data_IF_847757235613
#
_entry.id   IF_847757235613
#
_cell.length_a   1.000
_cell.length_b   1.000
_cell.length_c   1.000
_cell.angle_alpha   90.00
_cell.angle_beta   90.00
_cell.angle_gamma   90.00
#
_symmetry.space_group_name_H-M   'P 1'
#
loop_
_entity.id
_entity.type
_entity.pdbx_description
1 polymer ?
#
# COMPACT_ATOMS: atom_id res chain seq x y z
N UNK A 1 4.06 -21.86 14.79
CA UNK A 1 5.30 -21.37 14.10
C UNK A 1 6.21 -20.03 14.54
N UNK A 2 7.18 -20.03 14.55
CA UNK A 2 7.97 -18.89 14.78
C UNK A 2 8.59 -17.83 13.84
N UNK A 3 8.38 -16.77 13.78
CA UNK A 3 8.38 -15.77 13.44
C UNK A 3 9.60 -15.01 13.63
N UNK A 4 10.41 -14.44 13.46
CA UNK A 4 11.22 -13.26 13.22
C UNK A 4 11.40 -12.22 12.72
N UNK A 5 10.62 -11.01 12.65
CA UNK A 5 10.11 -9.98 11.75
C UNK A 5 10.99 -8.81 12.12
N UNK A 6 12.20 -8.29 10.41
CA UNK A 6 12.14 -7.58 10.98
C UNK A 6 11.77 -6.43 10.44
N UNK A 7 11.79 -4.65 11.28
CA UNK A 7 11.50 -3.49 10.52
C UNK A 7 12.34 -2.57 10.37
N UNK A 8 11.78 -1.38 9.98
CA UNK A 8 12.41 -0.90 9.21
C UNK A 8 12.30 0.85 9.59
N UNK A 9 11.31 0.95 10.06
CA UNK A 9 10.23 1.90 11.25
C UNK A 9 9.59 2.93 10.14
N UNK A 10 9.37 1.95 8.48
CA UNK A 10 8.34 2.40 7.61
C UNK A 10 7.14 2.24 7.40
N UNK A 11 6.15 3.21 8.48
CA UNK A 11 4.62 2.38 7.99
C UNK A 11 4.44 1.71 6.57
N UNK A 12 4.72 2.28 5.81
CA UNK A 12 3.82 1.25 4.58
C UNK A 12 4.58 -0.34 4.68
N UNK A 13 5.81 0.00 4.51
CA UNK A 13 6.94 -1.27 4.73
C UNK A 13 6.00 -2.27 5.93
N UNK A 14 5.89 -2.08 7.52
CA UNK A 14 5.29 -2.87 8.37
C UNK A 14 4.32 -2.87 8.24
N UNK A 15 3.04 -1.98 7.30
CA UNK A 15 1.73 -2.85 7.14
C UNK A 15 1.75 -3.91 6.02
N UNK A 16 2.57 -3.95 5.29
CA UNK A 16 2.75 -4.97 4.04
C UNK A 16 3.00 -6.39 5.04
N UNK A 17 4.08 -6.48 5.96
CA UNK A 17 4.28 -7.82 6.40
C UNK A 17 3.29 -8.04 7.51
N UNK A 18 2.60 -7.14 8.24
CA UNK A 18 1.71 -6.60 9.09
C UNK A 18 0.15 -7.85 8.82
N UNK A 19 0.11 -7.29 7.29
CA UNK A 19 -1.08 -8.20 6.54
C UNK A 19 -1.00 -9.58 6.42
N UNK A 20 0.71 -9.89 5.84
CA UNK A 20 0.77 -11.38 5.84
C UNK A 20 0.92 -11.95 6.96
N UNK A 21 1.08 -11.76 7.89
CA UNK A 21 1.17 -12.27 9.25
C UNK A 21 0.04 -12.47 9.95
N UNK A 22 -0.57 -11.52 9.93
CA UNK A 22 -2.30 -11.67 10.35
C UNK A 22 -3.17 -12.18 9.51
N UNK A 23 -2.77 -12.73 8.16
CA UNK A 23 -3.17 -13.78 7.44
C UNK A 23 -2.74 -14.98 7.95
N UNK A 24 -1.63 -15.02 7.23
CA UNK A 24 -0.68 -16.39 8.21
C UNK A 24 -1.83 -16.77 9.54
N UNK A 25 -1.74 -16.36 10.40
CA UNK A 25 -2.89 -16.22 11.95
C UNK A 25 -4.09 -16.98 12.12
N UNK A 26 -4.23 -16.84 10.79
CA UNK A 26 -5.94 -17.07 10.60
C UNK A 26 -5.98 -18.93 10.27
N UNK A 27 -4.37 -19.51 10.02
CA UNK A 27 -4.46 -20.95 9.34
C UNK A 27 -3.23 -21.80 10.48
N UNK A 28 -3.20 -20.59 11.38
CA UNK A 28 -1.78 -21.31 12.02
C UNK A 28 -1.53 -20.43 13.67
N UNK A 29 -0.96 -21.10 14.94
CA UNK A 29 -0.65 -20.55 15.85
C UNK A 29 0.83 -20.13 15.73
N UNK A 30 0.75 -18.42 15.75
CA UNK A 30 2.31 -17.67 15.49
C UNK A 30 2.85 -17.36 16.21
N UNK A 31 4.01 -17.46 16.83
CA UNK A 31 4.94 -17.13 17.56
C UNK A 31 6.01 -15.54 17.29
N UNK A 32 5.53 -14.27 17.06
CA UNK A 32 6.45 -13.27 16.63
C UNK A 32 6.94 -12.76 17.35
N UNK A 33 8.29 -12.70 17.29
CA UNK A 33 9.67 -11.72 17.71
C UNK A 33 10.03 -10.37 16.90
N UNK A 34 9.55 -9.62 16.98
CA UNK A 34 10.04 -8.27 16.38
C UNK A 34 11.06 -7.80 16.46
N UNK A 35 12.04 -7.26 15.80
CA UNK A 35 13.14 -6.63 15.71
C UNK A 35 13.39 -5.31 14.72
N UNK A 36 13.58 -4.41 15.68
CA UNK A 36 13.87 -3.39 15.26
C UNK A 36 15.59 -3.07 14.45
N UNK A 37 15.62 -2.56 13.31
CA UNK A 37 17.00 -2.40 12.28
C UNK A 37 17.46 -1.12 12.88
N UNK A 38 18.16 -1.11 13.55
CA UNK A 38 19.26 0.04 14.59
C UNK A 38 20.40 0.59 12.87
N UNK A 39 21.02 -0.49 12.68
CA UNK A 39 22.26 -0.22 11.93
C UNK A 39 22.24 0.45 10.89
N UNK A 40 22.72 1.39 10.06
CA UNK A 40 23.24 1.69 8.94
C UNK A 40 23.61 0.47 8.19
N UNK A 41 23.07 0.38 6.84
CA UNK A 41 23.49 -0.86 5.51
C UNK A 41 25.01 -0.85 5.82
N UNK A 42 25.35 0.31 5.51
CA UNK A 42 27.07 -0.66 5.19
C UNK A 42 27.45 -0.80 6.68
N UNK A 43 27.36 -0.73 7.68
CA UNK A 43 27.69 -1.60 9.16
C UNK A 43 27.24 -2.85 8.25
N UNK A 44 26.06 -3.19 9.00
CA UNK A 44 25.33 -4.41 8.66
C UNK A 44 25.75 -5.25 7.57
N UNK A 45 26.41 -4.67 5.99
CA UNK A 45 27.19 -5.64 4.93
C UNK A 45 28.71 -5.86 5.66
N UNK A 46 29.32 -5.18 6.70
CA UNK A 46 30.62 -5.24 7.45
C UNK A 46 30.66 -6.31 8.11
N UNK A 47 29.75 -6.43 8.98
CA UNK A 47 29.41 -7.11 9.76
C UNK A 47 28.75 -8.66 8.84
N UNK A 48 28.26 -8.93 7.68
CA UNK A 48 28.03 -10.03 7.23
C UNK A 48 29.16 -10.65 6.52
N UNK A 49 29.77 -9.39 5.95
CA UNK A 49 30.83 -10.56 5.33
C UNK A 49 32.14 -10.87 6.43
N UNK A 50 32.39 -10.42 7.61
CA UNK A 50 33.13 -10.94 8.78
C UNK A 50 32.60 -11.98 9.36
N UNK A 51 31.04 -12.73 8.59
CA UNK A 51 30.34 -13.29 9.40
C UNK A 51 29.91 -13.31 10.60
N UNK A 52 29.80 -11.85 11.11
CA UNK A 52 29.23 -12.15 12.55
C UNK A 52 27.94 -12.00 12.62
N UNK A 53 27.46 -13.26 13.82
CA UNK A 53 25.88 -13.20 13.76
C UNK A 53 25.85 -12.65 14.78
N UNK A 54 24.36 -12.14 14.57
CA UNK A 54 23.96 -11.38 16.06
C UNK A 54 23.06 -12.52 17.33
N UNK A 55 23.20 -12.36 18.62
CA UNK A 55 23.09 -13.18 19.40
C UNK A 55 21.24 -13.32 19.03
N UNK A 56 20.90 -15.00 19.36
CA UNK A 56 19.23 -16.03 19.17
C UNK A 56 19.05 -16.13 20.42
N UNK A 57 18.29 -15.26 20.71
CA UNK A 57 17.83 -16.60 22.22
C UNK A 57 16.67 -17.89 21.85
N UNK A 58 16.48 -17.93 20.65
CA UNK A 58 15.27 -19.55 19.61
C UNK A 58 16.05 -18.75 18.12
N UNK A 59 16.00 -20.37 17.55
CA UNK A 59 16.20 -20.16 16.15
C UNK A 59 14.36 -20.30 15.42
N UNK A 60 14.21 -19.34 14.38
CA UNK A 60 13.27 -19.10 14.18
C UNK A 60 12.89 -19.97 12.81
N UNK A 61 11.61 -20.20 12.46
CA UNK A 61 10.84 -21.24 11.55
C UNK A 61 11.22 -20.35 10.19
N UNK A 62 11.07 -19.17 10.40
CA UNK A 62 11.00 -17.76 8.99
C UNK A 62 11.46 -16.59 9.81
N UNK A 63 12.55 -16.34 8.60
CA UNK A 63 12.57 -14.61 9.21
C UNK A 63 11.87 -13.72 7.76
N UNK A 64 10.90 -12.71 8.37
CA UNK A 64 10.62 -11.83 7.27
C UNK A 64 10.95 -10.65 7.47
N UNK A 65 10.70 -9.67 6.92
CA UNK A 65 10.89 -8.05 6.56
C UNK A 65 10.67 -7.51 5.56
N UNK A 66 10.36 -6.26 5.20
CA UNK A 66 10.52 -5.59 4.22
C UNK A 66 11.34 -4.38 3.93
N UNK A 67 11.54 -3.67 2.55
CA UNK A 67 12.59 -2.59 2.52
C UNK A 67 14.11 -3.09 2.56
N UNK A 68 14.78 -2.61 1.80
CA UNK A 68 16.44 -2.38 1.63
C UNK A 68 16.87 -2.89 3.18
N UNK A 69 16.64 -1.91 3.77
CA UNK A 69 17.40 -1.54 5.10
C UNK A 69 17.10 -3.11 6.24
N UNK A 70 16.24 -4.23 5.75
CA UNK A 70 16.10 -5.15 6.17
C UNK A 70 16.77 -6.55 5.94
N UNK A 71 17.49 -6.12 4.63
CA UNK A 71 18.15 -7.22 3.67
C UNK A 71 19.19 -8.10 3.79
N UNK A 72 20.10 -7.35 5.06
CA UNK A 72 21.32 -7.94 5.34
C UNK A 72 21.48 -8.45 6.50
N UNK A 73 20.65 -7.57 7.47
CA UNK A 73 20.11 -8.39 9.16
C UNK A 73 19.41 -9.16 8.76
N UNK A 74 18.44 -9.80 8.37
CA UNK A 74 17.71 -10.77 8.05
C UNK A 74 18.61 -12.07 7.59
N UNK A 75 19.00 -11.27 6.44
CA UNK A 75 20.71 -12.45 6.24
C UNK A 75 21.64 -13.05 7.12
N UNK A 76 21.98 -12.00 8.40
CA UNK A 76 23.02 -12.61 8.94
C UNK A 76 22.32 -12.84 9.98
N UNK A 77 21.17 -13.06 10.25
CA UNK A 77 20.22 -13.99 11.41
C UNK A 77 19.74 -15.20 11.34
N UNK A 78 19.95 -15.59 9.35
CA UNK A 78 19.98 -17.08 9.55
C UNK A 78 21.40 -17.69 9.70
N UNK A 79 21.04 -18.82 10.54
CA UNK A 79 22.06 -19.38 11.55
C UNK A 79 21.91 -20.94 10.56
N UNK A 80 21.08 -21.40 10.41
CA UNK A 80 21.17 -22.86 9.61
C UNK A 80 19.83 -22.70 8.51
N UNK A 81 20.08 -23.95 7.91
CA UNK A 81 19.67 -24.56 6.98
C UNK A 81 17.92 -24.37 6.79
N UNK A 82 17.00 -24.78 8.27
CA UNK A 82 15.94 -25.09 8.20
C UNK A 82 15.48 -23.76 8.48
N UNK A 83 16.07 -22.52 8.98
CA UNK A 83 15.12 -21.38 8.81
C UNK A 83 14.94 -20.99 7.08
N UNK A 84 13.87 -20.35 6.95
CA UNK A 84 13.47 -19.77 5.87
C UNK A 84 13.82 -18.18 5.97
N UNK A 85 14.39 -17.53 4.76
CA UNK A 85 13.97 -15.75 4.73
C UNK A 85 13.04 -15.22 3.57
N UNK A 86 12.19 -14.63 4.26
CA UNK A 86 11.46 -14.25 3.22
C UNK A 86 11.74 -12.85 2.73
N UNK A 87 12.07 -11.80 1.54
CA UNK A 87 11.61 -10.40 1.50
C UNK A 87 10.32 -10.14 1.01
N UNK A 88 9.75 -9.32 1.94
CA UNK A 88 8.67 -8.73 1.44
C UNK A 88 9.34 -7.11 0.51
N UNK A 89 8.99 -7.41 -0.86
CA UNK A 89 9.29 -6.27 -1.84
C UNK A 89 11.02 -6.88 -2.15
N UNK A 90 11.30 -6.53 -3.29
CA UNK A 90 12.36 -6.53 -4.04
C UNK A 90 13.93 -6.07 -3.15
N UNK A 91 14.55 -6.87 -2.61
CA UNK A 91 15.61 -6.80 -2.04
C UNK A 91 16.83 -6.08 -2.63
N UNK A 92 17.58 -5.33 -2.08
CA UNK A 92 18.21 -4.61 -3.01
C UNK A 92 19.50 -5.21 -3.05
N UNK A 93 20.45 -6.17 -2.69
CA UNK A 93 21.04 -7.38 -2.87
C UNK A 93 21.20 -8.37 -2.15
N UNK A 94 21.54 -9.44 -3.27
CA UNK A 94 21.68 -11.04 -2.58
C UNK A 94 20.14 -11.47 -3.10
N UNK A 95 19.13 -11.13 -3.77
CA UNK A 95 18.49 -12.07 -4.33
C UNK A 95 18.34 -13.36 -4.11
N UNK A 96 19.30 -13.75 -4.62
CA UNK A 96 19.46 -15.16 -4.55
C UNK A 96 19.69 -16.26 -3.57
N UNK A 97 19.91 -15.40 -1.93
CA UNK A 97 19.81 -15.67 -0.78
C UNK A 97 18.66 -15.92 0.41
N UNK A 98 17.64 -15.47 -0.74
CA UNK A 98 16.42 -15.46 -0.37
C UNK A 98 15.76 -16.80 -0.25
N UNK A 99 15.10 -17.20 0.41
CA UNK A 99 14.08 -18.68 -0.21
C UNK A 99 12.75 -18.17 -0.78
N UNK A 100 12.54 -17.00 -0.31
CA UNK A 100 11.26 -16.50 -1.19
C UNK A 100 11.35 -14.88 -1.47
N UNK A 101 11.03 -14.48 -2.03
CA UNK A 101 11.02 -12.68 -2.36
C UNK A 101 9.81 -13.00 -3.15
N UNK A 102 8.61 -11.36 -1.94
CA UNK A 102 7.16 -11.48 -2.39
C UNK A 102 7.54 -10.39 -3.19
N UNK A 103 7.44 -9.52 -4.14
CA UNK A 103 7.31 -8.37 -4.50
C UNK A 103 6.57 -8.05 -5.85
N UNK A 104 6.14 -6.50 -6.10
CA UNK A 104 5.42 -5.72 -6.99
C UNK A 104 5.56 -7.00 -8.07
N UNK A 105 4.79 -7.25 -8.81
CA UNK A 105 4.65 -7.58 -10.49
C UNK A 105 6.00 -6.31 -11.49
N UNK A 106 5.49 -5.06 -11.28
CA UNK A 106 6.26 -4.30 -12.00
C UNK A 106 7.71 -4.22 -11.09
N UNK A 107 8.40 -4.22 -10.80
CA UNK A 107 9.63 -4.89 -10.14
C UNK A 107 10.54 -5.58 -10.43
N UNK A 108 9.68 -6.47 -11.47
CA UNK A 108 10.86 -7.68 -12.04
C UNK A 108 10.24 -7.80 -13.82
N UNK A 109 10.98 -7.75 -14.42
CA UNK A 109 11.25 -8.19 -15.97
C UNK A 109 11.13 -9.84 -16.64
N UNK A 110 11.45 -10.44 -15.83
CA UNK A 110 11.73 -11.99 -15.34
C UNK A 110 11.03 -12.37 -14.21
N UNK A 111 10.80 -13.32 -13.96
CA UNK A 111 10.46 -14.01 -12.27
C UNK A 111 11.36 -15.02 -12.32
N UNK A 112 12.30 -14.76 -11.81
CA UNK A 112 12.94 -15.81 -10.93
C UNK A 112 12.27 -16.67 -9.88
N UNK A 113 12.70 -17.88 -9.89
CA UNK A 113 11.75 -19.13 -9.25
C UNK A 113 11.86 -19.03 -8.14
N UNK A 114 12.80 -17.96 -6.59
CA UNK A 114 12.46 -17.61 -5.29
C UNK A 114 11.61 -16.48 -5.60
N UNK A 115 11.07 -16.02 -6.50
CA UNK A 115 9.94 -14.90 -6.27
C UNK A 115 8.68 -15.26 -6.68
N UNK A 116 7.66 -14.97 -5.79
CA UNK A 116 6.64 -14.63 -6.18
C UNK A 116 6.20 -13.17 -6.29
N UNK A 117 5.19 -12.79 -7.16
CA UNK A 117 4.92 -11.10 -7.68
C UNK A 117 3.48 -11.25 -7.60
N UNK A 118 2.90 -9.98 -6.70
CA UNK A 118 1.56 -9.64 -6.84
C UNK A 118 1.52 -8.23 -7.15
N UNK A 119 0.04 -7.50 -7.38
CA UNK A 119 -0.06 -6.84 -8.41
C UNK A 119 -0.92 -5.62 -7.43
N UNK A 120 0.69 -4.58 -7.27
CA UNK A 120 0.38 -3.14 -6.64
C UNK A 120 1.21 -3.16 -5.29
N UNK A 121 0.13 -3.08 -3.92
CA UNK A 121 0.89 -3.60 -2.85
C UNK A 121 -0.20 -4.54 -1.87
N UNK A 122 0.67 -4.91 -0.94
CA UNK A 122 -0.16 -5.81 -0.21
C UNK A 122 -0.70 -5.07 0.61
N UNK A 123 -1.75 -5.53 1.23
CA UNK A 123 -2.91 -4.70 2.19
C UNK A 123 -3.67 -5.72 2.71
N UNK A 124 -4.38 -5.37 3.55
CA UNK A 124 -5.46 -6.38 4.75
C UNK A 124 -6.84 -5.95 3.94
N UNK A 125 -6.94 -7.17 3.63
CA UNK A 125 -8.48 -7.89 2.91
C UNK A 125 -9.37 -7.06 4.09
N UNK A 126 -10.53 -6.29 4.09
CA UNK A 126 -11.17 -5.96 4.97
C UNK A 126 -12.77 -5.79 4.11
N UNK A 127 -13.19 -7.24 4.15
CA UNK A 127 -14.50 -7.17 3.20
C UNK A 127 -15.90 -6.87 4.78
N UNK A 128 -16.86 -6.08 4.19
CA UNK A 128 -17.61 -5.96 4.88
C UNK A 128 -18.70 -5.31 4.36
N UNK A 129 -19.85 -6.82 4.72
CA UNK A 129 -21.26 -6.40 3.70
C UNK A 129 -22.15 -5.29 4.15
N UNK A 130 -22.14 -4.87 5.28
CA UNK A 130 -22.93 -3.86 6.05
C UNK A 130 -22.04 -2.48 5.67
N UNK A 131 -21.78 -1.46 4.51
CA UNK A 131 -21.32 -0.36 4.27
C UNK A 131 -22.33 1.02 4.72
N UNK A 132 -21.78 1.42 5.71
CA UNK A 132 -22.19 2.92 6.02
C UNK A 132 -22.41 3.78 4.82
N UNK A 133 -23.30 5.11 5.18
CA UNK A 133 -23.64 5.98 3.78
C UNK A 133 -21.70 7.03 3.90
N UNK A 134 -20.43 6.65 4.07
CA UNK A 134 -19.75 7.36 4.05
C UNK A 134 -18.99 7.41 3.07
N UNK A 135 -18.47 8.49 2.39
CA UNK A 135 -17.29 8.69 1.44
C UNK A 135 -16.36 9.11 1.85
N UNK A 136 -15.03 8.43 1.43
CA UNK A 136 -13.98 8.97 2.04
C UNK A 136 -13.18 9.32 0.68
N UNK A 137 -12.60 10.65 1.35
CA UNK A 137 -11.41 11.56 0.30
C UNK A 137 -10.09 11.04 0.64
N UNK A 138 -9.15 10.36 0.73
CA UNK A 138 -8.00 10.07 0.67
C UNK A 138 -6.60 10.23 -0.39
N UNK A 139 -6.08 11.72 0.37
CA UNK A 139 -5.02 12.87 -0.15
C UNK A 139 -3.68 12.46 0.44
N UNK A 140 -3.07 11.91 -0.74
CA UNK A 140 -1.59 12.26 -0.72
C UNK A 140 -1.09 13.06 -0.28
N UNK A 141 -0.65 13.45 -1.30
CA UNK A 141 0.73 14.79 -1.22
C UNK A 141 1.82 15.05 -2.09
N UNK A 142 3.06 15.70 -2.17
CA UNK A 142 4.10 15.85 -3.37
C UNK A 142 4.76 14.88 -3.00
N UNK A 143 5.26 14.24 -4.59
CA UNK A 143 5.69 13.33 -4.63
C UNK A 143 6.84 13.84 -6.25
N UNK A 144 7.75 13.38 -6.27
CA UNK A 144 8.63 13.01 -7.90
C UNK A 144 7.48 12.44 -9.06
N UNK A 145 6.32 11.29 -8.84
CA UNK A 145 5.55 10.90 -9.82
C UNK A 145 4.26 12.09 -10.38
N UNK A 146 3.93 12.42 -9.53
CA UNK A 146 2.73 13.27 -9.61
C UNK A 146 2.66 14.87 -9.35
N UNK A 147 1.89 15.79 -10.11
CA UNK A 147 1.87 17.62 -9.64
C UNK A 147 0.69 17.54 -8.85
N UNK A 148 1.29 18.51 -7.62
CA UNK A 148 0.27 18.53 -6.76
C UNK A 148 -0.66 19.76 -6.78
N UNK A 149 -1.61 19.85 -7.37
CA UNK A 149 -2.21 20.88 -7.89
C UNK A 149 -3.35 21.09 -6.78
N UNK A 150 -3.43 21.73 -5.90
CA UNK A 150 -4.37 22.17 -5.38
C UNK A 150 -5.54 22.88 -5.42
N UNK A 151 -5.49 23.73 -6.36
CA UNK A 151 -7.54 24.27 -6.70
C UNK A 151 -7.59 22.96 -7.88
N UNK A 152 -7.02 22.42 -8.86
CA UNK A 152 -7.29 21.26 -9.68
C UNK A 152 -7.95 20.01 -8.96
N UNK A 153 -7.59 19.77 -7.47
CA UNK A 153 -7.75 18.60 -7.24
C UNK A 153 -8.74 19.23 -6.18
N UNK A 154 -9.30 20.19 -5.85
CA UNK A 154 -10.23 20.80 -4.96
C UNK A 154 -11.58 21.00 -6.07
N UNK A 155 -11.36 21.75 -7.22
CA UNK A 155 -12.51 21.31 -8.21
C UNK A 155 -13.10 19.90 -8.25
N UNK A 156 -11.80 18.87 -8.42
CA UNK A 156 -12.66 17.24 -8.33
C UNK A 156 -12.97 17.03 -7.35
N UNK A 157 -12.72 17.34 -6.12
CA UNK A 157 -13.81 17.33 -4.97
C UNK A 157 -14.92 18.03 -4.62
N UNK A 158 -14.83 18.97 -5.21
CA UNK A 158 -16.42 19.91 -5.07
C UNK A 158 -17.02 18.92 -6.20
N UNK A 159 -16.77 18.84 -7.33
CA UNK A 159 -17.75 18.04 -8.02
C UNK A 159 -17.96 16.47 -7.63
N UNK A 160 -17.20 15.57 -7.23
CA UNK A 160 -17.71 14.64 -6.10
C UNK A 160 -18.56 14.57 -5.43
N UNK A 161 -18.33 15.49 -4.69
CA UNK A 161 -19.49 16.04 -3.07
C UNK A 161 -20.73 16.14 -4.02
N UNK A 162 -20.77 17.29 -5.17
CA UNK A 162 -21.66 17.53 -5.41
C UNK A 162 -22.39 16.55 -6.02
N UNK A 163 -22.10 15.25 -7.09
CA UNK A 163 -22.41 14.46 -7.32
C UNK A 163 -23.15 12.92 -6.59
N UNK A 164 -22.62 13.20 -5.21
CA UNK A 164 -23.40 12.47 -4.22
C UNK A 164 -24.00 13.06 -3.15
N UNK A 165 -24.62 13.94 -2.76
CA UNK A 165 -24.76 15.29 -2.09
C UNK A 165 -25.50 14.05 -0.47
N UNK A 166 -25.95 13.12 -0.66
CA UNK A 166 -26.31 12.29 0.87
C UNK A 166 -25.29 11.43 1.21
N UNK A 167 -23.78 11.61 0.79
CA UNK A 167 -23.00 11.10 1.07
C UNK A 167 -22.27 11.40 2.43
N UNK A 168 -21.85 10.78 3.78
CA UNK A 168 -20.97 11.82 4.52
C UNK A 168 -19.74 12.00 4.45
N UNK A 169 -19.30 12.75 3.60
CA UNK A 169 -17.65 12.65 3.18
C UNK A 169 -17.10 13.05 4.84
N UNK A 170 -15.58 12.55 4.34
CA UNK A 170 -14.62 12.24 5.11
C UNK A 170 -13.26 12.60 4.90
N UNK A 171 -12.66 13.38 5.01
CA UNK A 171 -11.20 13.62 4.41
C UNK A 171 -10.45 12.99 4.89
N UNK A 172 -9.08 12.67 4.97
CA UNK A 172 -8.09 12.00 5.36
C UNK A 172 -6.76 12.72 4.43
N UNK A 173 -5.98 13.68 5.37
CA UNK A 173 -4.70 14.36 4.71
C UNK A 173 -3.58 12.70 4.96
N UNK A 174 -2.18 13.13 4.48
CA UNK A 174 -0.75 12.39 4.54
C UNK A 174 0.39 13.60 5.09
N UNK A 175 1.26 12.81 5.51
CA UNK A 175 2.21 13.75 6.01
C UNK A 175 2.70 14.49 4.90
N UNK A 176 2.62 14.40 3.45
CA UNK A 176 3.15 14.63 2.70
C UNK A 176 2.07 16.22 1.61
N UNK A 177 0.84 15.65 2.07
CA UNK A 177 -0.54 16.77 1.90
C UNK A 177 0.14 18.16 2.44
N UNK A 178 0.20 19.30 1.14
CA UNK A 178 0.43 20.44 1.67
C UNK A 178 -0.53 20.98 2.47
N UNK A 179 0.05 21.92 3.80
CA UNK A 179 -1.00 22.55 4.46
C UNK A 179 -1.58 23.82 4.01
N UNK A 180 -1.31 24.58 3.18
CA UNK A 180 -1.96 25.17 2.12
C UNK A 180 -3.80 24.23 1.67
N UNK A 181 -3.38 23.43 1.40
CA UNK A 181 -4.32 22.71 0.52
C UNK A 181 -5.00 22.39 2.04
N UNK A 182 -5.04 21.67 2.82
CA UNK A 182 -5.50 21.61 4.57
C UNK A 182 -6.48 22.40 4.83
N UNK A 183 -6.19 23.72 4.89
CA UNK A 183 -6.52 25.30 4.68
C UNK A 183 -7.76 25.31 3.93
N UNK A 184 -7.43 25.08 2.63
CA UNK A 184 -8.56 25.16 1.51
C UNK A 184 -9.74 24.23 1.93
N UNK A 185 -9.46 22.84 1.89
CA UNK A 185 -10.43 21.80 2.22
C UNK A 185 -11.57 21.68 3.24
N UNK A 186 -10.73 22.57 4.51
CA UNK A 186 -11.61 22.76 5.74
C UNK A 186 -12.11 23.55 5.44
N UNK A 187 -12.59 24.68 4.84
CA UNK A 187 -13.82 25.49 4.45
C UNK A 187 -15.41 25.09 3.63
N UNK A 188 -14.72 23.60 3.13
CA UNK A 188 -15.95 23.28 2.36
C UNK A 188 -16.74 22.69 3.34
N UNK A 189 -18.04 23.12 3.55
CA UNK A 189 -19.11 22.46 4.72
C UNK A 189 -20.10 21.68 4.21
N UNK A 190 -19.54 21.22 3.46
CA UNK A 190 -20.04 19.63 2.90
C UNK A 190 -19.30 18.71 3.28
N UNK A 191 -18.02 18.95 3.64
CA UNK A 191 -16.95 18.03 4.64
C UNK A 191 -17.69 17.62 5.94
N UNK A 192 -17.75 16.54 6.16
CA UNK A 192 -18.50 16.24 7.58
C UNK A 192 -17.32 15.87 9.00
N UNK A 193 -16.28 15.69 8.29
CA UNK A 193 -15.03 15.25 8.99
C UNK A 193 -13.52 15.27 8.31
N UNK A 194 -12.64 15.93 8.95
CA UNK A 194 -11.56 15.97 8.10
C UNK A 194 -10.14 16.10 9.64
N UNK A 195 -9.95 14.60 8.77
CA UNK A 195 -8.82 13.96 9.51
C UNK A 195 -7.30 14.49 9.56
N UNK A 196 -6.42 15.16 10.21
CA UNK A 196 -5.48 15.23 9.86
C UNK A 196 -4.38 14.64 10.82
N UNK A 197 -3.43 14.00 9.98
CA UNK A 197 -2.64 12.97 10.69
C UNK A 197 -1.55 13.69 11.49
N UNK A 198 -1.20 15.30 11.36
CA UNK A 198 -0.12 15.74 12.48
C UNK A 198 -1.08 16.11 13.50
N UNK A 199 -2.56 16.24 13.54
CA UNK A 199 -2.87 16.35 14.64
C UNK A 199 -4.26 15.08 15.45
N UNK A 200 -4.90 14.92 14.94
CA UNK A 200 -5.97 13.41 15.49
C UNK A 200 -5.71 12.76 14.82
N UNK A 201 -4.74 11.94 15.11
CA UNK A 201 -4.53 10.00 13.96
C UNK A 201 -5.77 9.48 14.31
N UNK A 202 -6.33 8.78 13.56
CA UNK A 202 -7.31 8.21 13.42
C UNK A 202 -6.83 7.19 12.09
N UNK A 203 -7.52 5.74 12.64
CA UNK A 203 -6.80 4.80 11.72
C UNK A 203 -7.50 4.63 10.65
N UNK A 204 -7.30 5.02 9.47
CA UNK A 204 -7.44 4.86 7.94
C UNK A 204 -8.29 3.54 7.73
N UNK A 205 -8.12 2.38 8.22
CA UNK A 205 -8.59 0.84 8.39
C UNK A 205 -10.25 0.53 8.75
N UNK A 206 -10.12 1.67 10.13
CA UNK A 206 -11.22 1.94 10.36
C UNK A 206 -12.50 2.60 9.59
N UNK A 207 -12.02 3.38 8.41
CA UNK A 207 -13.22 4.22 7.59
C UNK A 207 -12.94 3.21 6.10
N UNK A 208 -12.00 2.58 5.96
CA UNK A 208 -12.10 1.89 4.81
C UNK A 208 -12.99 0.71 4.69
N UNK A 209 -12.85 0.22 5.80
CA UNK A 209 -13.65 -0.81 5.97
C UNK A 209 -15.36 -0.89 5.75
N UNK A 210 -15.96 0.41 6.01
CA UNK A 210 -17.25 1.02 6.23
C UNK A 210 -17.72 2.00 5.18
N UNK A 211 -16.66 2.44 4.44
CA UNK A 211 -17.20 3.36 3.24
C UNK A 211 -17.84 2.71 2.13
N UNK A 212 -18.40 3.15 2.00
CA UNK A 212 -19.81 2.95 0.80
C UNK A 212 -18.79 3.71 -0.66
N UNK A 213 -18.32 4.33 -0.65
CA UNK A 213 -17.35 5.63 -1.59
C UNK A 213 -16.23 5.89 -0.83
N UNK A 214 -14.73 5.48 -1.66
CA UNK A 214 -13.48 6.04 -1.56
C UNK A 214 -13.18 6.50 -2.81
N UNK A 215 -12.56 7.91 -2.94
CA UNK A 215 -11.30 8.26 -3.92
C UNK A 215 -10.22 8.89 -3.25
N UNK A 216 -9.29 8.21 -3.76
CA UNK A 216 -8.10 7.99 -3.73
C UNK A 216 -6.93 9.43 -4.80
N UNK A 217 -6.37 9.50 -3.93
CA UNK A 217 -5.15 10.13 -5.05
C UNK A 217 -4.18 9.62 -5.59
N UNK A 218 -3.95 9.65 -6.65
CA UNK A 218 -2.97 8.01 -7.23
C UNK A 218 -1.51 8.03 -6.90
N UNK A 219 -1.38 9.28 -6.32
CA UNK A 219 0.46 9.52 -5.64
C UNK A 219 0.36 8.62 -4.61
N UNK A 220 -0.01 7.91 -4.13
CA UNK A 220 0.16 6.52 -2.84
C UNK A 220 -0.27 5.39 -3.54
N UNK A 221 0.45 4.39 -3.75
CA UNK A 221 0.38 3.37 -4.04
C UNK A 221 -0.04 2.23 -3.20
N UNK A 222 0.05 2.18 -1.51
CA UNK A 222 -0.29 1.91 -0.83
C UNK A 222 -1.51 2.07 -0.35
N UNK A 223 -2.07 3.52 -0.31
CA UNK A 223 -3.55 3.88 -0.30
C UNK A 223 -4.41 3.31 -1.12
N UNK A 224 -3.83 3.53 -2.35
CA UNK A 224 -5.02 2.39 -3.41
C UNK A 224 -5.24 1.09 -3.33
N UNK A 225 -4.24 0.45 -3.34
CA UNK A 225 -3.88 -0.91 -2.71
C UNK A 225 -5.09 -1.44 -1.19
N UNK A 226 -5.03 -0.56 -0.18
CA UNK A 226 -5.52 -0.73 0.81
C UNK A 226 -7.24 -0.28 0.76
N UNK A 227 -7.59 1.07 -0.34
CA UNK A 227 -8.60 0.96 -0.89
C UNK A 227 -9.48 -0.25 -1.37
N UNK A 228 -8.62 -0.55 -2.67
CA UNK A 228 -9.26 -1.78 -3.21
C UNK A 228 -9.43 -2.85 -2.58
N UNK A 229 -8.40 -3.31 -1.31
CA UNK A 229 -8.29 -4.29 -0.60
C UNK A 229 -9.69 -4.63 0.45
N UNK A 230 -10.30 -3.56 0.70
CA UNK A 230 -11.42 -2.98 1.02
C UNK A 230 -13.04 -3.10 0.63
N UNK A 231 -14.23 -3.51 1.13
CA UNK A 231 -15.19 -3.53 0.56
C UNK A 231 -15.71 -2.24 0.23
N UNK A 232 -16.66 -1.58 -0.83
CA UNK A 232 -16.98 -0.68 -1.42
C UNK A 232 -16.59 -0.32 -3.10
N UNK A 233 -16.89 0.87 -3.16
CA UNK A 233 -16.00 1.12 -4.51
C UNK A 233 -15.11 2.02 -4.77
N UNK A 234 -13.87 2.30 -4.92
CA UNK A 234 -12.76 2.77 -5.29
C UNK A 234 -12.31 3.37 -6.20
N UNK A 235 -12.28 4.85 -6.44
CA UNK A 235 -11.73 5.93 -7.21
C UNK A 235 -10.53 6.45 -7.33
N UNK A 236 -10.51 6.86 -8.67
CA UNK A 236 -9.08 7.73 -8.10
C UNK A 236 -9.33 8.92 -9.14
N UNK A 237 -8.64 10.30 -8.21
CA UNK A 237 -8.60 11.47 -9.02
C UNK A 237 -7.73 11.33 -10.36
N UNK A 238 -8.11 12.32 -10.72
CA UNK A 238 -6.71 12.81 -11.63
C UNK A 238 -5.49 13.65 -11.08
N UNK A 239 -4.57 13.45 -11.60
CA UNK A 239 -3.69 13.94 -11.47
C UNK A 239 -2.81 13.85 -12.78
N UNK A 240 -1.98 14.79 -12.88
CA UNK A 240 -1.40 14.90 -13.92
C UNK A 240 0.25 14.21 -13.36
N UNK A 241 1.17 13.45 -14.77
CA UNK A 241 2.43 13.54 -14.43
C UNK A 241 3.42 13.96 -15.73
N UNK A 242 4.67 14.53 -15.14
CA UNK A 242 5.22 15.04 -16.30
C UNK A 242 6.07 13.72 -17.24
N UNK A 243 6.46 12.49 -16.88
CA UNK A 243 7.14 11.44 -16.76
C UNK A 243 6.67 10.26 -16.36
N UNK A 244 6.29 9.64 -17.77
CA UNK A 244 5.96 8.03 -17.53
C UNK A 244 7.40 7.20 -16.56
N UNK A 245 6.78 6.54 -15.55
CA UNK A 245 7.75 5.91 -14.78
C UNK A 245 6.88 4.35 -14.37
N UNK A 246 7.26 3.33 -13.56
CA UNK A 246 7.02 1.90 -12.92
C UNK A 246 5.61 2.74 -12.32
N UNK A 247 5.37 3.80 -11.54
CA UNK A 247 4.41 4.30 -10.75
C UNK A 247 3.04 4.21 -11.58
N UNK A 248 3.20 5.57 -12.32
CA UNK A 248 2.24 6.09 -13.74
C UNK A 248 1.98 4.55 -14.12
N UNK A 249 2.62 3.80 -14.76
CA UNK A 249 2.11 2.73 -15.90
C UNK A 249 0.97 1.70 -14.83
N UNK A 250 2.05 1.79 -13.62
CA UNK A 250 1.16 0.74 -12.68
C UNK A 250 -0.68 1.74 -12.62
N UNK A 251 -0.63 2.69 -12.51
CA UNK A 251 -2.10 3.19 -12.24
C UNK A 251 -2.57 3.24 -13.49
N UNK A 252 -2.19 3.71 -14.85
CA UNK A 252 -2.57 3.24 -15.99
C UNK A 252 -2.96 1.83 -16.23
N UNK A 253 -2.46 0.76 -15.55
CA UNK A 253 -2.92 -0.63 -15.56
C UNK A 253 -3.92 -0.66 -14.45
N UNK A 254 -4.64 0.23 -13.58
CA UNK A 254 -5.15 0.10 -12.82
C UNK A 254 -6.51 1.05 -13.47
N UNK A 255 -6.30 1.93 -14.44
CA UNK A 255 -7.33 2.50 -14.71
C UNK A 255 -7.98 1.50 -15.83
N UNK A 256 -7.10 1.14 -17.07
CA UNK A 256 -7.80 0.68 -18.19
C UNK A 256 -8.00 -0.91 -17.85
N UNK A 257 -7.76 -1.61 -16.87
CA UNK A 257 -8.55 -2.89 -16.21
C UNK A 257 -9.43 -2.40 -15.52
N UNK A 258 -9.80 -1.05 -14.92
CA UNK A 258 -11.06 -0.56 -14.41
C UNK A 258 -11.04 -1.64 -13.03
N UNK A 259 -10.38 -1.62 -12.40
CA UNK A 259 -10.04 -1.98 -10.95
C UNK A 259 -10.42 -1.16 -9.73
N UNK A 260 -9.87 0.09 -10.48
CA UNK A 260 -10.80 1.45 -9.33
C UNK A 260 -11.33 2.17 -10.74
N UNK A 261 -12.77 2.96 -10.53
CA UNK A 261 -13.07 3.31 -11.02
C UNK A 261 -12.15 5.09 -11.46
N UNK A 262 -11.99 6.19 -12.10
CA UNK A 262 -11.11 6.99 -12.41
C UNK A 262 -12.02 8.47 -12.94
N UNK A 263 -11.86 9.86 -12.27
CA UNK A 263 -11.90 11.03 -12.52
C UNK A 263 -11.09 11.19 -13.74
N UNK A 264 -11.81 11.69 -14.93
CA UNK A 264 -10.67 12.30 -16.15
C UNK A 264 -11.49 13.58 -16.55
N UNK A 265 -10.77 14.61 -17.03
CA UNK A 265 -11.08 15.63 -17.20
C UNK A 265 -10.81 16.07 -18.77
N UNK A 266 -12.01 16.36 -19.57
CA UNK A 266 -11.97 15.84 -21.22
C UNK A 266 -12.54 17.41 -21.66
N UNK A 267 -11.86 18.00 -22.38
CA UNK A 267 -12.26 19.24 -22.93
C UNK A 267 -13.79 18.48 -23.88
N UNK A 268 -14.75 19.52 -23.95
CA UNK A 268 -15.84 19.45 -25.01
C UNK A 268 -15.59 19.77 -26.31
N UNK A 269 -15.43 18.81 -27.29
CA UNK A 269 -15.06 18.32 -28.55
C UNK A 269 -15.70 20.24 -29.36
N UNK A 270 -16.21 21.16 -29.12
CA UNK A 270 -16.51 22.23 -29.63
C UNK A 270 -16.46 23.46 -29.00
N UNK A 271 -15.63 23.11 -27.65
CA UNK A 271 -15.76 24.49 -26.47
C UNK A 271 -14.50 24.57 -25.62
N UNK A 272 -13.57 25.46 -25.68
CA UNK A 272 -13.24 25.11 -24.38
C UNK A 272 -12.97 24.87 -22.87
N UNK A 273 -14.26 24.52 -22.99
CA UNK A 273 -15.11 23.88 -21.79
C UNK A 273 -14.73 22.85 -21.01
N UNK A 274 -14.20 23.25 -20.18
CA UNK A 274 -13.27 21.77 -19.05
C UNK A 274 -14.53 20.97 -18.43
N UNK A 275 -14.49 19.78 -18.83
CA UNK A 275 -15.70 18.94 -17.65
C UNK A 275 -14.71 17.90 -17.21
N UNK A 276 -15.22 17.48 -15.84
CA UNK A 276 -15.22 16.76 -15.22
C UNK A 276 -15.93 15.28 -15.78
N UNK A 277 -15.40 14.20 -15.59
CA UNK A 277 -16.43 12.76 -15.93
C UNK A 277 -15.59 11.74 -14.87
N UNK A 278 -17.05 11.14 -14.44
CA UNK A 278 -16.64 10.04 -13.41
C UNK A 278 -16.47 8.40 -14.45
N UNK A 279 -15.77 7.73 -14.27
CA UNK A 279 -15.63 6.32 -15.28
C UNK A 279 -15.79 5.68 -14.15
N UNK A 280 -16.31 4.48 -14.05
CA UNK A 280 -16.78 3.76 -13.09
C UNK A 280 -16.05 2.21 -12.94
N UNK A 281 -15.74 1.84 -12.02
CA UNK A 281 -14.97 0.32 -11.69
C UNK A 281 -16.27 -0.92 -11.97
N UNK A 282 -14.93 -1.98 -12.23
CA UNK A 282 -15.80 -2.86 -12.87
C UNK A 282 -15.67 -3.34 -11.54
N UNK A 283 -16.84 -3.76 -10.94
CA UNK A 283 -17.33 -4.54 -9.76
C UNK A 283 -17.16 -5.63 -9.79
N UNK A 284 -17.38 -6.45 -10.82
CA UNK A 284 -16.82 -7.52 -10.87
C UNK A 284 -15.60 -8.32 -10.51
N UNK A 285 -14.59 -7.54 -10.65
CA UNK A 285 -13.21 -7.75 -9.83
C UNK A 285 -13.23 -7.87 -8.54
N UNK A 286 -14.26 -7.22 -8.06
CA UNK A 286 -14.57 -7.61 -6.76
C UNK A 286 -13.55 -7.04 -5.72
N UNK A 287 -12.80 -7.38 -3.92
CA UNK A 287 -12.24 -7.21 -3.50
C UNK A 287 -10.63 -7.30 -3.78
N UNK A 288 -9.46 -7.06 -4.16
CA UNK A 288 -8.19 -7.56 -4.38
C UNK A 288 -7.92 -7.84 -2.77
N UNK A 289 -7.35 -9.39 -3.05
CA UNK A 289 -6.50 -10.22 -2.24
C UNK A 289 -5.52 -10.79 -2.67
N UNK A 290 -4.62 -9.90 -2.30
CA UNK A 290 -2.94 -10.36 -3.27
C UNK A 290 -2.34 -11.12 -1.86
N UNK A 291 -2.62 -10.39 -0.62
CA UNK A 291 -1.94 -10.87 0.43
C UNK A 291 -2.43 -12.56 0.74
N UNK A 292 -3.53 -12.66 0.43
CA UNK A 292 -4.28 -14.51 0.38
C UNK A 292 -3.28 -14.90 -0.22
N UNK A 293 -3.27 -14.88 -1.90
CA UNK A 293 -1.89 -15.13 -2.69
C UNK A 293 -0.65 -16.07 -2.07
N UNK A 294 -0.29 -14.69 -1.47
CA UNK A 294 0.94 -14.49 -0.84
C UNK A 294 1.26 -15.59 0.00
N UNK A 295 -0.05 -15.40 1.24
CA UNK A 295 -0.31 -16.27 2.20
C UNK A 295 0.24 -17.86 1.65
N UNK A 296 -0.62 -18.05 0.52
CA UNK A 296 -1.13 -19.55 0.32
C UNK A 296 0.55 -19.89 -0.58
N UNK A 297 1.30 -19.22 -1.05
CA UNK A 297 2.72 -19.15 -1.74
C UNK A 297 3.79 -19.35 -0.43
N UNK A 298 3.67 -18.65 0.41
CA UNK A 298 4.50 -19.01 1.88
C UNK A 298 4.44 -20.42 2.04
N UNK A 299 2.84 -20.49 2.77
CA UNK A 299 2.40 -22.09 3.47
C UNK A 299 3.03 -23.11 2.24
N UNK A 300 2.30 -22.82 0.52
CA UNK A 300 2.93 -23.70 -0.21
C UNK A 300 4.24 -24.43 -0.20
N UNK A 301 5.38 -23.48 0.03
CA UNK A 301 6.65 -23.76 0.18
C UNK A 301 7.35 -23.84 1.39
N UNK A 302 6.74 -23.70 2.12
CA UNK A 302 7.12 -23.85 3.98
C UNK A 302 6.82 -24.50 5.05
N UNK A 303 5.27 -24.69 4.98
CA UNK A 303 4.56 -25.60 5.71
C UNK A 303 4.56 -26.85 5.95
N UNK A 304 5.04 -27.67 6.21
CA UNK A 304 5.68 -28.80 6.81
C UNK A 304 4.42 -29.82 6.92
#
# INVERSE_FOLDING_TARGET
MKICWFKDSKIGHEKQVQAILDNLALTQDLVIEERDVSNPVWLELFLYFLRIKPKQDSIPDIIIGAGSATTIPMLRYKTDNKTKVISVMKPQFFESKFDLIVAPRHDYKEVPDNVFTYVGSIARVNINPDLENIGLIVVGGVNKHFDFNDGYLISQIDFVISLFPDINWIVFNSRRTPKGFNEKIKRNTSIRKFIDVHKNFEPLDDYLSKAKLKFVTPDSVNMIFESLSSSGETYLFDMHYSKENKITRLIDEVKSNKYAGFLEEKYLETSEIKTISLNKPNLLHGTFREVEKVVYEIERRFRK
#
